data_IF_328601464048
#
_entry.id   IF_328601464048
#
_cell.length_a   1.000
_cell.length_b   1.000
_cell.length_c   1.000
_cell.angle_alpha   90.00
_cell.angle_beta   90.00
_cell.angle_gamma   90.00
#
_symmetry.space_group_name_H-M   'P 1'
#
loop_
_entity.id
_entity.type
_entity.pdbx_description
1 polymer ?
#
# COMPACT_ATOMS: atom_id res chain seq x y z
N UNK A 1 -19.72 -4.97 -34.59
CA UNK A 1 -21.09 -4.64 -35.22
C UNK A 1 -21.96 -5.69 -36.13
N UNK A 2 -22.99 -5.55 -36.20
CA UNK A 2 -23.87 -6.04 -36.79
C UNK A 2 -24.13 -5.36 -38.08
N UNK A 3 -24.32 -5.68 -39.14
CA UNK A 3 -24.37 -5.14 -40.50
C UNK A 3 -25.87 -5.62 -41.16
N UNK A 4 -26.97 -4.95 -41.79
CA UNK A 4 -27.94 -5.75 -41.83
C UNK A 4 -28.41 -6.71 -42.78
N UNK A 5 -29.42 -7.74 -43.08
CA UNK A 5 -29.01 -8.73 -44.06
C UNK A 5 -29.54 -8.20 -45.44
N UNK A 6 -28.37 -8.91 -46.17
CA UNK A 6 -28.89 -8.30 -47.56
C UNK A 6 -29.44 -9.94 -48.04
N UNK A 7 -30.60 -9.65 -48.00
CA UNK A 7 -31.68 -10.94 -48.72
C UNK A 7 -31.02 -12.12 -47.56
N UNK A 8 -30.72 -12.18 -46.62
CA UNK A 8 -29.91 -13.27 -45.77
C UNK A 8 -31.29 -13.18 -44.64
N UNK A 9 -31.16 -14.74 -44.18
CA UNK A 9 -31.51 -15.13 -42.81
C UNK A 9 -31.14 -14.28 -41.60
N UNK A 10 -32.20 -13.82 -40.97
CA UNK A 10 -31.54 -13.25 -39.24
C UNK A 10 -30.52 -14.11 -38.53
N UNK A 11 -29.52 -13.06 -38.08
CA UNK A 11 -28.87 -13.50 -37.24
C UNK A 11 -29.29 -14.34 -35.96
N UNK A 12 -29.23 -15.61 -35.68
CA UNK A 12 -29.72 -16.49 -34.66
C UNK A 12 -28.00 -16.60 -33.40
N UNK A 13 -28.97 -16.41 -32.04
CA UNK A 13 -28.06 -16.53 -30.82
C UNK A 13 -26.80 -17.77 -31.09
N UNK A 14 -27.58 -18.72 -31.85
CA UNK A 14 -26.05 -20.09 -32.12
C UNK A 14 -24.92 -19.22 -32.90
N UNK A 15 -25.66 -18.64 -34.24
CA UNK A 15 -24.48 -17.76 -35.29
C UNK A 15 -23.35 -17.36 -34.67
N UNK A 16 -24.35 -16.58 -33.51
CA UNK A 16 -23.54 -15.01 -32.51
C UNK A 16 -22.45 -16.02 -31.74
N UNK A 17 -22.51 -17.00 -31.04
CA UNK A 17 -21.95 -18.10 -30.25
C UNK A 17 -20.58 -18.61 -31.18
N UNK A 18 -21.47 -18.76 -32.25
CA UNK A 18 -20.10 -19.84 -33.25
C UNK A 18 -19.55 -18.84 -33.77
N UNK A 19 -19.63 -17.34 -33.71
CA UNK A 19 -19.02 -16.44 -34.26
C UNK A 19 -17.80 -16.22 -33.46
N UNK A 20 -18.34 -16.07 -31.62
CA UNK A 20 -17.45 -16.07 -30.88
C UNK A 20 -16.22 -17.14 -30.40
N UNK A 21 -16.75 -18.11 -31.07
CA UNK A 21 -16.12 -19.35 -30.85
C UNK A 21 -14.70 -18.97 -31.85
N UNK A 22 -15.26 -19.28 -33.01
CA UNK A 22 -14.38 -18.84 -34.11
C UNK A 22 -13.34 -18.34 -33.71
N UNK A 23 -13.74 -16.73 -33.34
CA UNK A 23 -12.66 -16.30 -32.76
C UNK A 23 -11.81 -16.45 -31.51
N UNK A 24 -12.22 -17.10 -30.92
CA UNK A 24 -11.14 -17.31 -29.44
C UNK A 24 -11.88 -16.89 -28.36
N UNK A 25 -13.06 -16.26 -28.80
CA UNK A 25 -13.28 -15.40 -27.03
C UNK A 25 -14.70 -16.73 -26.74
N UNK A 26 -13.69 -16.70 -25.08
CA UNK A 26 -13.85 -18.08 -24.37
C UNK A 26 -14.31 -17.55 -22.99
N UNK A 27 -14.24 -16.23 -22.83
CA UNK A 27 -14.15 -15.56 -21.38
C UNK A 27 -15.15 -14.25 -21.51
N UNK A 28 -15.64 -14.42 -20.00
CA UNK A 28 -16.53 -12.69 -20.01
C UNK A 28 -17.54 -12.55 -21.48
N UNK A 29 -18.25 -13.73 -22.16
CA UNK A 29 -19.15 -13.39 -22.73
C UNK A 29 -20.38 -12.97 -22.02
N UNK A 30 -21.30 -11.83 -22.49
CA UNK A 30 -22.66 -11.66 -22.10
C UNK A 30 -23.54 -12.35 -22.93
N UNK A 31 -23.91 -13.22 -22.18
CA UNK A 31 -25.03 -14.52 -22.77
C UNK A 31 -25.87 -14.02 -23.31
N UNK A 32 -26.62 -13.16 -21.87
CA UNK A 32 -28.23 -12.16 -22.09
C UNK A 32 -27.94 -11.19 -22.90
N UNK A 33 -26.91 -10.66 -22.76
CA UNK A 33 -27.05 -9.44 -24.04
C UNK A 33 -26.69 -10.14 -25.55
N UNK A 34 -25.76 -11.33 -25.71
CA UNK A 34 -26.09 -12.11 -27.33
C UNK A 34 -28.00 -12.48 -27.15
N UNK A 35 -28.53 -12.65 -26.31
CA UNK A 35 -29.95 -13.42 -26.74
C UNK A 35 -31.21 -12.02 -26.50
N UNK A 36 -30.54 -10.62 -26.46
CA UNK A 36 -31.22 -9.71 -26.82
C UNK A 36 -30.93 -9.17 -27.95
N UNK A 37 -29.37 -9.62 -28.18
CA UNK A 37 -28.83 -9.30 -29.76
C UNK A 37 -29.93 -9.76 -30.94
N UNK A 38 -29.78 -11.33 -30.49
CA UNK A 38 -30.54 -11.97 -31.34
C UNK A 38 -31.68 -12.29 -31.69
N UNK A 39 -32.69 -11.72 -30.55
CA UNK A 39 -34.12 -11.09 -30.68
C UNK A 39 -34.38 -9.90 -31.94
N UNK A 40 -33.78 -9.09 -31.04
CA UNK A 40 -34.24 -7.58 -31.21
C UNK A 40 -32.42 -7.11 -31.97
N UNK A 41 -31.96 -7.18 -33.40
CA UNK A 41 -30.45 -6.87 -33.93
C UNK A 41 -30.68 -5.71 -34.13
N UNK A 42 -29.92 -5.01 -33.34
CA UNK A 42 -29.04 -3.56 -33.36
C UNK A 42 -27.92 -3.65 -34.22
N UNK A 43 -28.26 -2.97 -35.54
CA UNK A 43 -26.99 -2.49 -37.05
C UNK A 43 -26.31 -1.68 -36.74
N UNK A 44 -25.11 -1.48 -37.28
CA UNK A 44 -24.25 -0.87 -37.43
C UNK A 44 -23.84 0.30 -36.66
N UNK A 45 -23.95 -0.66 -34.76
CA UNK A 45 -23.51 0.11 -33.46
C UNK A 45 -22.15 -1.02 -33.03
N UNK A 46 -21.69 -0.45 -32.42
CA UNK A 46 -20.61 -1.02 -31.76
C UNK A 46 -20.92 -1.72 -30.39
N UNK A 47 -21.24 -3.02 -30.35
CA UNK A 47 -21.95 -3.78 -29.03
C UNK A 47 -20.49 -4.97 -28.39
N UNK A 48 -20.45 -4.20 -27.18
CA UNK A 48 -19.51 -4.91 -26.26
C UNK A 48 -20.37 -6.29 -25.87
N UNK A 49 -20.09 -7.34 -26.59
CA UNK A 49 -20.16 -8.90 -26.24
C UNK A 49 -19.82 -9.56 -25.41
N UNK A 50 -18.74 -9.35 -25.17
CA UNK A 50 -17.42 -9.93 -24.04
C UNK A 50 -16.84 -8.77 -23.67
N UNK A 51 -16.02 -9.33 -22.35
CA UNK A 51 -15.66 -8.51 -21.28
C UNK A 51 -14.28 -8.82 -20.81
N UNK A 52 -12.93 -9.05 -20.83
CA UNK A 52 -12.15 -9.61 -19.95
C UNK A 52 -12.08 -9.11 -18.30
N UNK A 53 -11.26 -10.03 -17.56
CA UNK A 53 -11.16 -9.51 -16.15
C UNK A 53 -10.36 -8.46 -16.45
N UNK A 54 -9.94 -7.85 -15.65
CA UNK A 54 -8.67 -6.83 -15.22
C UNK A 54 -8.22 -7.12 -14.19
N UNK A 55 -6.83 -7.70 -14.10
CA UNK A 55 -5.82 -7.61 -12.97
C UNK A 55 -5.89 -6.87 -11.90
N UNK A 56 -5.87 -7.50 -11.06
CA UNK A 56 -5.96 -6.56 -9.59
C UNK A 56 -4.20 -6.18 -9.51
N UNK A 57 -3.76 -5.25 -9.64
CA UNK A 57 -2.17 -5.27 -8.85
C UNK A 57 -2.16 -5.61 -7.29
N UNK A 58 -0.74 -6.31 -6.94
CA UNK A 58 -0.43 -6.30 -5.39
C UNK A 58 -0.38 -4.83 -4.74
N UNK A 59 -0.55 -4.86 -3.58
CA UNK A 59 0.02 -3.54 -2.59
C UNK A 59 1.24 -3.82 -2.64
N UNK A 60 1.82 -2.32 -2.52
CA UNK A 60 2.97 -2.23 -1.79
C UNK A 60 3.24 -3.09 -0.26
N UNK A 61 4.37 -3.34 0.29
CA UNK A 61 4.67 -3.61 1.13
C UNK A 61 5.19 -1.98 2.26
N UNK A 62 4.21 -1.92 3.46
CA UNK A 62 3.94 -0.57 4.24
C UNK A 62 4.71 -0.84 5.65
N UNK A 63 6.07 -0.01 6.13
CA UNK A 63 6.38 0.39 7.50
C UNK A 63 5.57 0.90 8.25
N UNK A 64 5.00 0.78 9.38
CA UNK A 64 3.98 1.03 10.64
C UNK A 64 5.58 1.46 11.32
N UNK A 65 5.05 2.59 12.01
CA UNK A 65 6.06 2.96 13.37
C UNK A 65 4.83 3.15 14.35
N UNK A 66 5.16 2.53 15.56
CA UNK A 66 4.73 2.40 16.73
C UNK A 66 4.98 3.44 17.82
N UNK A 67 6.20 4.35 17.12
CA UNK A 67 6.11 5.91 17.88
C UNK A 67 5.83 6.95 16.58
N UNK A 68 5.74 8.27 17.27
CA UNK A 68 5.30 9.32 16.89
C UNK A 68 6.88 9.86 16.46
N UNK A 69 6.99 10.15 14.59
CA UNK A 69 8.05 10.41 13.90
C UNK A 69 7.69 12.06 14.31
N UNK A 70 8.98 12.44 13.71
CA UNK A 70 8.57 14.08 14.02
C UNK A 70 8.36 14.67 12.73
N UNK A 71 7.89 14.38 11.59
CA UNK A 71 7.06 14.59 10.60
C UNK A 71 5.59 14.92 10.96
N UNK A 72 4.83 14.77 11.78
CA UNK A 72 3.79 15.19 12.29
C UNK A 72 4.04 16.05 13.43
N UNK A 73 4.82 16.69 13.36
CA UNK A 73 4.41 17.81 14.34
C UNK A 73 4.67 19.10 13.44
N UNK A 74 3.50 19.59 13.04
CA UNK A 74 3.35 21.16 13.08
C UNK A 74 3.33 21.78 14.77
N UNK A 75 4.66 22.88 14.88
CA UNK A 75 4.63 23.29 15.88
C UNK A 75 2.85 24.15 16.05
N UNK A 76 2.46 23.43 17.32
CA UNK A 76 1.39 24.69 17.96
C UNK A 76 1.87 26.00 18.33
N UNK A 77 1.32 26.73 16.88
CA UNK A 77 1.66 28.58 16.91
C UNK A 77 0.25 29.03 17.69
N UNK A 78 1.01 29.29 19.42
CA UNK A 78 0.10 30.08 20.16
C UNK A 78 -0.94 31.01 19.56
N UNK A 79 -1.77 32.27 19.96
CA UNK A 79 -2.43 33.10 19.09
C UNK A 79 -1.54 34.71 19.49
N UNK A 80 -0.55 34.23 20.52
CA UNK A 80 0.57 35.27 20.26
C UNK A 80 1.51 35.59 19.19
N UNK A 81 1.29 34.52 18.36
CA UNK A 81 2.57 34.53 17.55
C UNK A 81 4.03 33.43 18.27
N UNK A 82 3.69 33.04 19.10
CA UNK A 82 4.67 32.12 19.95
C UNK A 82 4.76 31.22 19.47
N UNK A 83 5.74 30.16 19.47
CA UNK A 83 6.31 28.78 18.85
C UNK A 83 6.30 28.05 20.72
N UNK A 84 5.23 27.20 20.90
CA UNK A 84 5.21 26.05 22.50
C UNK A 84 6.47 25.60 21.42
N UNK A 85 7.44 25.68 22.77
CA UNK A 85 8.70 24.00 22.17
C UNK A 85 8.42 23.39 23.54
N UNK A 86 7.32 23.49 24.51
CA UNK A 86 7.35 22.78 25.65
C UNK A 86 6.56 21.25 25.20
N UNK A 87 6.00 21.13 23.96
CA UNK A 87 5.07 20.62 23.24
C UNK A 87 5.99 19.65 22.24
N UNK A 88 7.03 19.81 22.19
CA UNK A 88 8.12 19.03 21.36
C UNK A 88 8.84 17.89 22.15
N UNK A 89 8.89 18.57 23.17
CA UNK A 89 9.95 16.96 24.46
C UNK A 89 9.04 16.06 24.90
N UNK A 90 8.44 15.48 23.49
CA UNK A 90 7.97 14.16 24.40
C UNK A 90 9.07 13.27 23.62
N UNK A 91 10.19 13.13 24.75
CA UNK A 91 11.31 12.14 24.62
C UNK A 91 9.76 10.68 25.22
N UNK A 92 10.16 10.14 23.96
CA UNK A 92 9.87 9.02 23.84
C UNK A 92 10.69 7.78 24.19
N UNK A 93 10.93 7.79 25.48
CA UNK A 93 11.53 6.10 25.94
C UNK A 93 10.45 5.13 25.73
N UNK A 94 12.04 4.40 25.20
CA UNK A 94 11.18 2.60 24.48
C UNK A 94 12.21 1.88 25.62
N UNK A 95 11.84 0.65 25.65
CA UNK A 95 12.41 -0.47 26.46
C UNK A 95 13.31 -1.32 25.50
N UNK A 96 14.26 -1.67 25.82
CA UNK A 96 15.02 -2.89 25.18
C UNK A 96 13.59 -4.09 25.30
N UNK A 97 13.63 -4.26 23.83
CA UNK A 97 13.02 -5.79 23.34
C UNK A 97 11.31 -5.12 22.87
N UNK A 98 11.65 -3.47 23.08
CA UNK A 98 9.96 -3.07 22.56
C UNK A 98 9.93 -3.03 20.82
N UNK A 99 8.95 -3.34 20.79
CA UNK A 99 8.95 -3.03 19.26
C UNK A 99 8.50 -1.74 18.56
N UNK A 100 8.92 -1.45 17.78
CA UNK A 100 9.45 0.27 17.11
C UNK A 100 8.43 0.32 15.62
N UNK A 101 8.70 -0.46 14.90
CA UNK A 101 8.01 -0.37 13.62
C UNK A 101 7.67 -1.94 13.26
N UNK A 102 6.66 -2.26 12.29
CA UNK A 102 5.84 -3.54 11.97
C UNK A 102 6.51 -2.95 10.37
N UNK A 103 6.61 -4.41 9.25
CA UNK A 103 6.47 -4.28 8.03
C UNK A 103 5.78 -4.91 7.86
N UNK A 104 4.46 -4.93 7.14
CA UNK A 104 3.63 -5.38 6.13
C UNK A 104 4.10 -5.81 4.84
N UNK A 105 3.88 -7.13 4.46
CA UNK A 105 4.92 -7.21 3.13
C UNK A 105 3.81 -7.48 2.16
N UNK A 106 4.42 -7.16 0.78
CA UNK A 106 3.83 -6.62 -0.42
C UNK A 106 3.01 -7.77 -0.59
N UNK A 107 1.79 -7.64 -1.55
CA UNK A 107 1.18 -8.44 -1.93
C UNK A 107 1.37 -8.62 -3.74
N UNK A 108 0.95 -10.16 -4.23
CA UNK A 108 1.35 -10.44 -5.33
C UNK A 108 0.41 -9.76 -6.58
N UNK A 109 -0.74 -9.63 -5.91
CA UNK A 109 -2.34 -8.92 -6.55
C UNK A 109 -2.60 -10.21 -7.42
N UNK A 110 -3.87 -10.14 -7.89
CA UNK A 110 -4.62 -11.36 -8.42
C UNK A 110 -4.78 -10.75 -9.93
N UNK A 111 -4.22 -12.46 -11.23
CA UNK A 111 -4.31 -12.77 -12.43
C UNK A 111 -5.72 -12.03 -13.30
N UNK A 112 -5.57 -11.01 -13.77
CA UNK A 112 -6.52 -10.70 -14.64
C UNK A 112 -7.07 -12.10 -16.01
N UNK A 113 -8.07 -11.65 -16.76
CA UNK A 113 -8.38 -12.89 -18.35
C UNK A 113 -8.74 -12.22 -19.28
N UNK A 114 -8.07 -11.66 -20.64
CA UNK A 114 -8.34 -11.63 -21.43
C UNK A 114 -9.99 -12.45 -22.19
N UNK A 115 -10.69 -11.58 -23.26
CA UNK A 115 -11.81 -12.42 -23.52
C UNK A 115 -11.59 -13.75 -24.42
N UNK A 116 -10.13 -14.27 -24.67
CA UNK A 116 -9.57 -15.21 -25.58
C UNK A 116 -9.36 -16.22 -24.70
N UNK A 117 -8.94 -15.95 -22.95
CA UNK A 117 -8.82 -16.97 -21.85
C UNK A 117 -7.11 -16.70 -21.45
N UNK A 118 -6.28 -15.65 -22.05
CA UNK A 118 -5.26 -15.57 -21.75
C UNK A 118 -5.06 -14.78 -20.44
N UNK A 119 -4.25 -15.26 -19.31
CA UNK A 119 -4.36 -14.36 -18.29
C UNK A 119 -3.04 -13.41 -18.33
N UNK A 120 -4.05 -12.44 -17.70
CA UNK A 120 -3.07 -10.69 -17.70
C UNK A 120 -2.05 -10.96 -15.61
N UNK A 121 -1.15 -10.74 -16.12
CA UNK A 121 -0.74 -10.77 -14.93
C UNK A 121 -0.36 -9.88 -14.33
N UNK A 122 -0.79 -9.38 -13.13
CA UNK A 122 -0.48 -8.47 -12.12
C UNK A 122 0.79 -7.16 -11.98
N UNK A 123 1.18 -6.31 -11.86
CA UNK A 123 2.22 -6.00 -11.48
C UNK A 123 2.58 -6.00 -9.52
N UNK A 124 3.25 -6.96 -9.01
CA UNK A 124 3.16 -7.20 -7.58
C UNK A 124 3.58 -5.83 -7.30
N UNK A 125 3.38 -5.61 -6.06
CA UNK A 125 3.59 -4.90 -4.96
C UNK A 125 5.17 -4.26 -4.67
N UNK A 126 5.89 -3.72 -4.33
CA UNK A 126 6.81 -3.44 -4.18
C UNK A 126 7.59 -3.46 -2.53
N UNK A 127 8.56 -4.39 -2.77
CA UNK A 127 9.39 -4.24 -1.01
C UNK A 127 9.11 -3.21 -0.81
N UNK A 128 9.22 -3.09 0.93
CA UNK A 128 9.21 -2.38 1.60
C UNK A 128 10.61 -2.76 2.82
N UNK A 129 11.42 -1.91 3.11
CA UNK A 129 12.26 -2.15 4.02
C UNK A 129 12.49 -1.60 5.56
N UNK A 130 12.68 -2.06 6.33
CA UNK A 130 12.32 -1.80 7.80
C UNK A 130 13.63 -0.81 7.94
N UNK A 131 13.31 0.87 8.51
CA UNK A 131 14.48 1.80 8.61
C UNK A 131 15.37 1.60 9.82
N UNK A 132 16.02 0.59 9.89
CA UNK A 132 17.19 -0.06 10.80
C UNK A 132 18.49 0.97 11.01
N UNK A 133 18.62 1.54 11.93
CA UNK A 133 19.25 2.56 12.34
C UNK A 133 21.01 1.99 13.54
N UNK A 134 20.80 2.63 14.27
CA UNK A 134 21.73 2.28 15.90
C UNK A 134 20.67 1.96 16.97
N UNK A 135 21.50 1.14 17.93
CA UNK A 135 20.56 0.38 18.85
C UNK A 135 19.18 -0.80 18.49
N UNK A 136 18.97 -0.53 17.14
CA UNK A 136 17.93 -1.64 16.72
C UNK A 136 18.44 -2.92 16.24
N UNK A 137 17.59 -3.68 16.34
CA UNK A 137 17.30 -5.24 15.34
C UNK A 137 15.87 -5.33 14.94
N UNK A 138 16.75 -6.55 13.95
CA UNK A 138 15.25 -6.44 13.31
C UNK A 138 14.82 -8.36 14.05
N UNK A 139 13.77 -8.70 14.09
CA UNK A 139 13.22 -9.38 14.80
C UNK A 139 13.35 -10.73 14.05
N UNK A 140 13.37 -12.24 14.75
CA UNK A 140 13.47 -13.45 14.71
C UNK A 140 12.46 -13.62 13.00
N UNK A 141 11.72 -13.29 12.70
CA UNK A 141 10.49 -13.22 12.04
C UNK A 141 10.92 -12.39 10.78
N UNK A 142 11.59 -10.93 10.85
CA UNK A 142 11.87 -10.50 9.75
C UNK A 142 11.49 -8.89 9.66
N UNK A 143 9.84 -8.87 10.46
CA UNK A 143 9.10 -8.09 9.89
C UNK A 143 8.52 -7.05 11.17
N UNK A 144 9.84 -6.98 11.94
CA UNK A 144 9.41 -6.02 12.86
C UNK A 144 11.08 -5.48 13.44
N UNK A 145 11.10 -4.05 13.68
CA UNK A 145 12.68 -3.52 14.23
C UNK A 145 12.61 -3.10 16.19
N UNK A 146 13.03 -4.20 16.61
CA UNK A 146 12.84 -4.05 18.06
C UNK A 146 14.58 -2.81 18.75
N UNK A 147 13.67 -2.43 19.77
CA UNK A 147 14.84 -1.62 20.22
C UNK A 147 16.02 -2.93 20.83
N UNK A 148 17.19 -2.63 20.74
CA UNK A 148 18.41 -3.58 21.58
C UNK A 148 19.02 -3.10 23.28
N UNK A 149 18.32 -1.53 23.56
CA UNK A 149 18.44 -0.73 24.39
C UNK A 149 16.72 -0.20 25.16
N UNK A 150 17.71 0.51 26.27
CA UNK A 150 16.46 1.27 26.79
C UNK A 150 16.65 2.33 26.58
N UNK A 151 16.41 3.17 25.84
CA UNK A 151 16.73 5.30 25.66
C UNK A 151 15.30 5.83 24.77
N UNK A 152 15.98 6.70 24.36
CA UNK A 152 14.82 7.71 23.65
C UNK A 152 15.21 7.13 22.27
N UNK A 153 14.11 7.56 21.36
CA UNK A 153 13.83 6.65 19.94
C UNK A 153 13.60 7.74 18.99
N UNK A 154 14.39 7.71 17.97
CA UNK A 154 14.50 9.14 17.04
C UNK A 154 14.71 8.44 15.41
N UNK A 155 13.56 9.22 14.60
CA UNK A 155 13.36 8.84 13.38
C UNK A 155 14.39 10.25 12.62
N UNK A 156 15.59 10.05 12.22
CA UNK A 156 16.10 10.62 10.77
C UNK A 156 16.86 10.26 10.07
N UNK A 157 17.01 11.26 9.22
CA UNK A 157 17.52 10.55 7.84
C UNK A 157 17.38 8.78 7.23
N UNK A 158 16.04 8.81 7.58
CA UNK A 158 15.45 7.51 7.04
C UNK A 158 15.77 6.63 7.91
N UNK A 159 15.96 6.83 9.56
CA UNK A 159 16.58 5.62 10.30
C UNK A 159 16.16 5.33 11.58
N UNK A 160 15.60 4.96 12.53
CA UNK A 160 15.26 4.59 13.57
C UNK A 160 16.74 4.58 14.01
N UNK A 161 16.45 5.23 15.53
CA UNK A 161 17.90 5.06 16.17
C UNK A 161 17.71 4.85 17.54
N UNK A 162 18.04 4.54 18.44
CA UNK A 162 17.33 4.27 19.76
C UNK A 162 18.92 4.46 20.87
N UNK A 163 18.84 6.04 21.41
CA UNK A 163 20.22 6.59 22.34
C UNK A 163 19.90 6.39 23.56
N UNK A 164 20.74 6.30 24.74
CA UNK A 164 21.04 6.03 25.65
C UNK A 164 20.14 7.15 26.46
N UNK A 165 19.17 7.69 27.34
CA UNK A 165 18.83 8.57 28.41
C UNK A 165 19.61 8.08 29.71
N UNK A 166 19.99 9.51 29.54
CA UNK A 166 20.65 10.02 31.29
C UNK A 166 19.47 10.47 32.06
N UNK A 167 19.21 9.68 33.31
CA UNK A 167 18.15 10.72 33.97
C UNK A 167 19.60 11.65 35.11
N UNK A 168 19.42 12.64 35.08
CA UNK A 168 19.99 13.55 36.28
C UNK A 168 18.94 13.55 37.58
N UNK A 169 18.62 12.56 38.16
CA UNK A 169 17.78 12.38 39.58
C UNK A 169 18.39 13.54 40.36
N UNK A 170 18.60 14.34 40.35
CA UNK A 170 19.04 15.68 41.34
C UNK A 170 18.77 17.56 40.91
N UNK A 171 18.22 17.97 41.65
CA UNK A 171 18.19 19.43 41.14
C UNK A 171 19.21 19.66 41.06
N UNK A 172 19.38 20.39 39.67
CA UNK A 172 20.61 21.17 39.21
C UNK A 172 20.44 22.27 40.11
N UNK A 173 21.42 22.66 41.02
CA UNK A 173 21.91 23.76 41.65
C UNK A 173 23.34 24.04 41.23
N UNK A 174 23.83 25.36 41.66
CA UNK A 174 25.18 26.12 41.20
C UNK A 174 25.90 25.32 41.82
N UNK A 175 26.04 23.90 42.35
CA UNK A 175 27.17 22.97 42.85
C UNK A 175 27.11 22.34 41.85
N UNK A 176 26.35 21.85 41.10
CA UNK A 176 26.46 20.76 40.06
C UNK A 176 27.68 21.05 39.14
N UNK A 177 27.97 22.53 38.56
CA UNK A 177 28.42 22.54 38.04
C UNK A 177 28.26 22.61 35.77
N UNK A 178 28.53 22.68 35.55
CA UNK A 178 28.40 22.96 34.40
C UNK A 178 28.27 21.55 33.19
N UNK A 179 27.19 20.46 33.50
CA UNK A 179 27.00 19.33 32.67
C UNK A 179 27.34 19.61 31.39
N UNK A 180 27.93 18.89 30.75
CA UNK A 180 28.33 19.28 28.77
C UNK A 180 27.76 17.58 28.42
N UNK A 181 26.88 17.75 27.59
CA UNK A 181 27.18 15.86 26.97
C UNK A 181 28.10 16.13 25.05
N UNK A 182 28.50 15.83 25.93
CA UNK A 182 29.26 15.02 24.15
C UNK A 182 28.61 13.63 23.26
N UNK A 183 27.99 13.92 22.36
CA UNK A 183 27.68 12.69 21.59
C UNK A 183 28.32 12.48 20.94
#
# INVERSE_FOLDING_TARGET
>A
TLTPPDGGRQITFEDLKALLEKNSVVHGVKMDYLKKIAEFPIYNEMLCVAEGTPPENGKDGEVEFLFETSDKFKPTILEDGRVDFRELNIIKNVKKGQVLCVLTPPTEGVAGKTVTGHAVNPKPGKPAVLPKGKNVSISADGNSLISEIDGQVTYVDGKVNVFYTYEVSADVDNSTGNISFVG
#
